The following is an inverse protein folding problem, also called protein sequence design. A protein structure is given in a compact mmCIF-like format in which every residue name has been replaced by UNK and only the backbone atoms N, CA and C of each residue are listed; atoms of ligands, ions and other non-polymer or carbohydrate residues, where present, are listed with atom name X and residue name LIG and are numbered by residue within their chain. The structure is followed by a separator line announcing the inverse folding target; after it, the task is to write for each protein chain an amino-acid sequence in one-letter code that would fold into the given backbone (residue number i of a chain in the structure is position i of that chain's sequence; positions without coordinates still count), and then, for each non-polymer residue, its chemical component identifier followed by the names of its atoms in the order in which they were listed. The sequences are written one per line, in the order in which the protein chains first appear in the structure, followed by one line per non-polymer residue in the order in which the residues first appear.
data_IF_692953183050
#
_entry.id   IF_692953183050
#
_cell.length_a   1.000
_cell.length_b   1.000
_cell.length_c   1.000
_cell.angle_alpha   90.00
_cell.angle_beta   90.00
_cell.angle_gamma   90.00
#
_symmetry.space_group_name_H-M   'P 1'
#
loop_
_entity.id
_entity.type
_entity.pdbx_description
1 polymer ?
#
# COMPACT_ATOMS: atom_id res chain seq x y z
N UNK A 1 -19.95 -6.97 -2.21
CA UNK A 1 -19.14 -8.19 -2.21
C UNK A 1 -18.05 -7.62 -0.98
N UNK A 2 -17.87 -8.70 -0.24
CA UNK A 2 -16.61 -8.25 0.19
C UNK A 2 -15.28 -9.60 0.12
N UNK A 3 -14.18 -8.26 0.61
CA UNK A 3 -12.85 -9.55 0.04
C UNK A 3 -12.14 -9.58 0.89
N UNK A 4 -11.61 -10.04 1.30
CA UNK A 4 -10.62 -10.42 2.37
C UNK A 4 -9.50 -11.34 1.79
N UNK A 5 -8.35 -10.69 2.05
CA UNK A 5 -6.80 -11.52 1.46
C UNK A 5 -6.27 -11.59 2.93
N UNK A 6 -5.34 -12.56 2.88
CA UNK A 6 -4.69 -12.59 4.28
C UNK A 6 -3.54 -13.81 3.48
N UNK A 7 -2.26 -12.37 3.90
CA UNK A 7 -0.72 -14.06 2.74
C UNK A 7 0.06 -13.27 4.28
N UNK A 8 0.70 -14.45 4.54
CA UNK A 8 2.35 -14.66 5.35
C UNK A 8 3.15 -15.85 4.42
N UNK A 9 4.51 -14.44 4.00
CA UNK A 9 5.23 -15.78 3.37
C UNK A 9 7.09 -14.92 3.52
N UNK A 10 7.81 -16.15 3.80
CA UNK A 10 9.16 -16.05 3.66
C UNK A 10 10.32 -16.70 3.16
N UNK A 11 11.07 -15.75 2.81
CA UNK A 11 12.09 -15.44 1.86
C UNK A 11 11.56 -16.02 0.27
N UNK A 12 10.28 -15.27 -0.64
CA UNK A 12 10.16 -15.79 -1.42
C UNK A 12 10.96 -14.92 -2.38
N UNK A 13 11.29 -15.65 -3.74
CA UNK A 13 12.26 -14.99 -4.05
C UNK A 13 11.42 -13.23 -4.59
N UNK A 14 10.39 -14.15 -5.51
CA UNK A 14 9.29 -12.61 -6.26
C UNK A 14 7.89 -12.74 -5.36
N UNK A 15 7.45 -11.66 -5.40
CA UNK A 15 5.80 -11.83 -4.82
C UNK A 15 5.34 -10.40 -6.38
N UNK A 16 4.25 -11.24 -6.36
CA UNK A 16 3.26 -10.25 -7.50
C UNK A 16 2.13 -10.29 -7.24
N UNK A 17 0.86 -8.97 -7.04
CA UNK A 17 -0.50 -8.97 -6.69
C UNK A 17 -0.47 -8.01 -7.63
N UNK A 18 -2.28 -8.60 -8.35
CA UNK A 18 -2.92 -8.09 -8.85
C UNK A 18 -4.29 -7.92 -8.90
N UNK A 19 -4.83 -6.66 -8.17
CA UNK A 19 -5.94 -6.86 -8.48
C UNK A 19 -7.03 -5.66 -9.10
N UNK A 20 -7.82 -6.06 -9.57
CA UNK A 20 -8.77 -5.25 -10.23
C UNK A 20 -9.98 -5.36 -9.58
N UNK A 21 -10.74 -4.05 -8.98
CA UNK A 21 -12.31 -4.44 -8.41
C UNK A 21 -12.98 -3.60 -8.87
N UNK A 22 -14.25 -3.75 -8.88
CA UNK A 22 -15.60 -2.39 -9.40
C UNK A 22 -16.65 -2.92 -8.29
N UNK A 23 -16.96 -1.61 -7.96
CA UNK A 23 -18.09 -1.50 -7.01
C UNK A 23 -17.84 -2.61 -5.56
N UNK A 24 -16.64 -2.97 -4.57
CA UNK A 24 -16.87 -3.52 -3.93
C UNK A 24 -17.31 -2.65 -2.66
N UNK A 25 -17.99 -3.70 -1.38
CA UNK A 25 -18.01 -3.30 -0.60
C UNK A 25 -17.26 -2.89 0.30
N UNK A 26 -16.56 -4.19 1.06
CA UNK A 26 -15.39 -3.80 1.51
C UNK A 26 -13.91 -4.93 1.00
N UNK A 27 -13.01 -4.21 1.26
CA UNK A 27 -11.60 -4.81 0.71
C UNK A 27 -10.81 -4.67 1.54
N UNK A 28 -10.72 -5.77 2.24
CA UNK A 28 -9.70 -5.82 3.77
C UNK A 28 -8.23 -6.86 2.86
N UNK A 29 -7.02 -6.57 3.06
CA UNK A 29 -5.96 -7.06 2.52
C UNK A 29 -5.04 -6.23 3.63
N UNK A 30 -4.44 -7.81 4.27
CA UNK A 30 -3.29 -8.00 5.22
C UNK A 30 -2.08 -9.07 4.69
N UNK A 31 -1.15 -8.08 4.22
CA UNK A 31 0.07 -8.91 3.77
C UNK A 31 1.12 -8.61 5.05
N UNK A 32 1.93 -9.92 4.53
CA UNK A 32 3.24 -9.97 6.49
C UNK A 32 4.41 -10.62 5.09
N UNK A 33 5.35 -9.99 4.49
CA UNK A 33 6.56 -10.97 4.34
C UNK A 33 7.69 -10.53 4.55
N UNK A 34 8.60 -11.35 4.76
CA UNK A 34 9.55 -11.09 5.51
C UNK A 34 11.32 -11.95 4.07
N UNK A 35 11.83 -11.38 4.17
CA UNK A 35 13.30 -11.36 3.12
C UNK A 35 12.75 -11.57 1.75
N UNK A 36 11.74 -10.65 1.07
CA UNK A 36 11.71 -11.22 -0.42
C UNK A 36 12.94 -10.53 -1.07
N UNK A 37 13.01 -11.01 -2.32
CA UNK A 37 14.22 -9.96 -3.16
C UNK A 37 12.79 -8.87 -3.82
N UNK A 38 11.84 -9.42 -4.80
CA UNK A 38 10.96 -8.68 -5.35
C UNK A 38 9.71 -8.59 -5.00
N UNK A 39 8.99 -7.19 -4.54
CA UNK A 39 7.48 -7.46 -4.45
C UNK A 39 7.31 -6.54 -5.52
N UNK A 40 6.07 -6.88 -6.19
CA UNK A 40 5.11 -6.22 -6.82
C UNK A 40 3.88 -5.56 -6.15
N UNK A 41 3.11 -4.92 -6.04
CA UNK A 41 1.81 -4.85 -5.62
C UNK A 41 0.82 -3.80 -7.13
N UNK A 42 -0.02 -4.32 -7.85
CA UNK A 42 -1.02 -3.43 -8.55
C UNK A 42 -1.97 -3.45 -7.79
N UNK A 43 -2.89 -2.73 -7.61
CA UNK A 43 -4.46 -1.97 -7.26
C UNK A 43 -5.12 -1.35 -8.11
N UNK A 44 -6.06 -1.86 -8.63
CA UNK A 44 -7.10 -0.73 -9.43
C UNK A 44 -8.24 -1.00 -8.69
N UNK A 45 -8.74 0.03 -7.91
CA UNK A 45 -10.67 0.10 -7.55
C UNK A 45 -11.57 0.72 -7.94
N UNK A 46 -12.24 0.88 -8.40
CA UNK A 46 -13.63 1.52 -8.74
C UNK A 46 -14.87 1.42 -7.64
N UNK A 47 -15.33 2.93 -7.50
CA UNK A 47 -16.40 2.96 -5.90
C UNK A 47 -16.50 1.81 -4.92
N UNK A 48 -15.57 1.59 -4.41
CA UNK A 48 -15.28 1.03 -2.72
C UNK A 48 -15.76 2.08 -1.49
N UNK A 49 -16.76 1.01 -1.17
CA UNK A 49 -17.33 2.22 -0.06
C UNK A 49 -16.04 1.64 1.60
N UNK A 50 -15.71 0.46 1.85
CA UNK A 50 -14.21 0.46 3.06
C UNK A 50 -13.08 -0.16 2.09
N UNK A 51 -12.07 0.59 2.19
CA UNK A 51 -10.82 -0.19 1.89
C UNK A 51 -9.67 -0.01 2.96
N UNK A 52 -9.52 -1.10 3.62
CA UNK A 52 -8.21 -1.39 4.16
C UNK A 52 -7.27 -1.93 3.76
N UNK A 53 -5.44 -1.60 3.80
CA UNK A 53 -4.65 -1.82 3.55
C UNK A 53 -3.85 -1.89 4.54
N UNK A 54 -3.37 -2.88 5.15
CA UNK A 54 -1.99 -3.03 5.90
C UNK A 54 -1.11 -4.45 5.43
N UNK A 55 0.21 -3.78 5.46
CA UNK A 55 1.37 -3.85 4.72
C UNK A 55 2.72 -4.03 5.59
N UNK A 56 2.89 -5.28 5.90
CA UNK A 56 4.00 -5.26 6.91
C UNK A 56 5.37 -5.86 5.97
N UNK A 57 6.37 -5.77 5.73
CA UNK A 57 7.47 -6.04 5.25
C UNK A 57 9.27 -5.96 5.83
N UNK A 58 10.12 -6.82 5.74
CA UNK A 58 11.09 -6.83 6.28
C UNK A 58 12.41 -7.23 5.15
N UNK A 59 13.13 -6.65 5.42
CA UNK A 59 14.26 -6.91 4.55
C UNK A 59 14.04 -7.13 3.00
N UNK A 60 13.20 -6.66 2.24
CA UNK A 60 12.66 -6.62 1.21
C UNK A 60 14.49 -5.83 0.26
N UNK A 61 14.61 -6.29 -0.81
CA UNK A 61 15.51 -5.96 -1.65
C UNK A 61 14.59 -4.22 -2.62
N UNK A 62 13.58 -4.99 -2.94
CA UNK A 62 12.90 -4.21 -4.06
C UNK A 62 11.04 -4.09 -3.78
N UNK A 63 10.71 -2.61 -3.76
CA UNK A 63 9.42 -2.61 -3.21
C UNK A 63 8.65 -1.76 -4.87
N UNK A 64 7.92 -2.46 -5.08
CA UNK A 64 7.19 -1.06 -5.88
C UNK A 64 5.28 -1.56 -5.65
N UNK A 65 4.81 -0.34 -4.85
CA UNK A 65 3.54 -0.39 -4.82
C UNK A 65 2.64 0.40 -6.51
N UNK A 66 1.72 -0.12 -6.66
CA UNK A 66 1.33 1.14 -7.60
C UNK A 66 -0.30 0.86 -7.25
N UNK A 67 -1.23 1.64 -7.06
CA UNK A 67 -2.61 1.98 -6.32
C UNK A 67 -3.15 2.75 -7.02
N UNK A 68 -4.40 2.40 -7.82
CA UNK A 68 -4.96 3.58 -8.45
C UNK A 68 -6.79 3.43 -8.06
N UNK A 69 -7.20 4.20 -7.45
CA UNK A 69 -8.31 4.41 -6.71
C UNK A 69 -9.26 5.22 -7.69
N UNK A 70 -10.55 5.30 -8.11
CA UNK A 70 -11.84 6.49 -7.86
C UNK A 70 -12.96 6.28 -7.33
N UNK A 71 -13.42 7.37 -6.91
CA UNK A 71 -14.52 7.31 -6.13
C UNK A 71 -14.79 6.52 -4.66
N UNK A 72 -13.50 5.97 -3.72
CA UNK A 72 -13.81 5.40 -2.53
C UNK A 72 -14.47 6.45 -1.41
N UNK A 73 -15.08 5.90 -0.35
CA UNK A 73 -15.77 6.66 0.53
C UNK A 73 -14.62 6.56 1.43
N UNK A 74 -14.25 5.34 2.30
CA UNK A 74 -12.98 5.52 3.30
C UNK A 74 -12.28 4.67 2.62
N UNK A 75 -10.61 5.28 3.40
CA UNK A 75 -9.62 4.39 2.75
C UNK A 75 -8.65 4.27 3.88
N UNK A 76 -8.56 3.21 4.58
CA UNK A 76 -7.05 3.25 5.12
C UNK A 76 -5.83 2.62 4.65
N UNK A 77 -4.98 2.96 4.68
CA UNK A 77 -3.40 2.05 4.04
C UNK A 77 -2.52 2.61 5.28
N UNK A 78 -1.68 1.01 5.44
CA UNK A 78 -0.86 1.27 7.22
C UNK A 78 0.58 0.75 6.08
N UNK A 79 1.54 1.02 5.92
CA UNK A 79 2.80 1.10 5.63
C UNK A 79 3.65 0.63 6.03
N UNK A 80 3.76 -0.48 6.74
CA UNK A 80 5.42 -0.83 7.81
C UNK A 80 6.57 -0.84 6.76
N UNK A 81 7.89 -0.91 7.07
CA UNK A 81 8.82 -1.61 5.62
C UNK A 81 9.89 -1.63 7.17
N UNK A 82 10.82 -2.36 7.01
CA UNK A 82 11.80 -2.49 7.57
C UNK A 82 13.07 -2.77 6.78
N UNK A 83 14.33 -2.37 6.70
CA UNK A 83 15.40 -2.43 5.92
C UNK A 83 15.45 -2.83 4.42
N UNK A 84 14.60 -1.88 3.88
CA UNK A 84 14.61 -2.16 2.07
C UNK A 84 15.54 -1.46 1.89
N UNK A 85 16.06 -1.79 0.48
CA UNK A 85 16.97 -1.11 -0.53
C UNK A 85 16.47 0.19 -1.25
N UNK A 86 15.03 -0.62 -1.93
CA UNK A 86 14.82 0.45 -2.31
C UNK A 86 12.98 0.51 -2.54
N UNK A 87 12.15 1.11 -2.54
CA UNK A 87 11.00 1.46 -2.21
C UNK A 87 10.56 2.52 -3.25
N UNK A 88 9.41 2.01 -3.61
CA UNK A 88 8.86 3.10 -4.84
C UNK A 88 7.09 2.89 -4.78
N UNK A 89 6.75 3.91 -4.51
CA UNK A 89 5.00 4.00 -4.30
C UNK A 89 4.44 4.65 -5.38
N UNK A 90 3.48 4.69 -5.69
CA UNK A 90 2.37 5.56 -6.52
C UNK A 90 1.45 4.96 -5.99
N UNK A 91 0.48 6.51 -5.39
CA UNK A 91 -0.55 6.04 -4.87
C UNK A 91 -1.46 7.33 -5.73
N UNK A 92 -2.47 6.76 -6.38
CA UNK A 92 -3.67 7.94 -7.34
C UNK A 92 -4.95 7.98 -6.86
N UNK A 93 -5.39 8.97 -6.49
CA UNK A 93 -6.64 8.51 -6.28
C UNK A 93 -7.51 9.93 -6.36
N UNK A 94 -8.70 9.50 -6.89
CA UNK A 94 -9.60 10.41 -7.43
C UNK A 94 -11.02 10.46 -6.81
N UNK A 95 -11.48 11.41 -6.14
CA UNK A 95 -12.66 11.51 -5.56
C UNK A 95 -12.67 10.54 -4.31
N UNK A 96 -12.06 10.93 -3.25
CA UNK A 96 -12.23 10.29 -2.03
C UNK A 96 -12.75 10.65 -1.16
N UNK A 97 -13.72 10.64 -0.42
CA UNK A 97 -14.12 11.37 0.76
C UNK A 97 -13.39 11.38 2.17
N UNK A 98 -12.82 10.65 2.70
CA UNK A 98 -11.58 10.12 3.59
C UNK A 98 -10.97 9.05 3.42
N UNK A 99 -9.28 9.57 3.34
CA UNK A 99 -8.10 9.06 3.77
C UNK A 99 -7.32 9.06 4.39
N UNK A 100 -6.87 7.74 5.38
CA UNK A 100 -5.72 7.66 6.30
C UNK A 100 -4.50 6.72 5.67
N UNK A 101 -3.28 7.40 5.39
CA UNK A 101 -2.09 6.80 5.03
C UNK A 101 -1.33 6.92 6.22
N UNK A 102 -0.60 5.84 7.17
CA UNK A 102 0.23 5.72 7.81
C UNK A 102 1.26 5.27 7.10
N UNK A 103 2.51 5.81 6.74
CA UNK A 103 3.79 5.27 6.20
C UNK A 103 4.75 4.86 7.37
N UNK A 104 5.32 4.15 7.66
CA UNK A 104 6.55 3.74 8.55
C UNK A 104 7.92 3.24 8.01
N UNK A 105 9.03 3.54 7.80
CA UNK A 105 10.25 3.31 6.98
C UNK A 105 11.39 3.50 7.90
N UNK A 106 11.84 2.15 7.93
CA UNK A 106 13.31 2.08 8.77
C UNK A 106 14.02 1.88 7.97
N UNK A 107 15.33 2.23 8.00
CA UNK A 107 17.25 1.86 7.10
C UNK A 107 16.82 1.59 5.41
N UNK A 108 15.64 2.20 5.14
CA UNK A 108 15.44 2.51 3.61
C UNK A 108 16.65 3.47 2.87
N UNK A 109 17.41 2.78 1.90
CA UNK A 109 18.29 3.45 1.40
C UNK A 109 17.90 4.41 0.52
N UNK A 110 16.63 4.01 -0.40
CA UNK A 110 16.10 5.08 -1.48
C UNK A 110 14.37 5.00 -1.20
N UNK A 111 13.84 6.08 -0.98
CA UNK A 111 12.64 6.06 -1.39
C UNK A 111 11.81 6.72 -2.78
N UNK A 112 10.78 6.47 -3.46
CA UNK A 112 10.19 7.51 -3.78
C UNK A 112 8.60 7.11 -3.79
N UNK A 113 7.93 8.27 -3.54
CA UNK A 113 6.51 8.44 -3.19
C UNK A 113 6.14 8.96 -3.46
N UNK A 114 5.15 9.12 -4.47
CA UNK A 114 4.23 9.77 -5.59
C UNK A 114 2.69 9.90 -5.26
N UNK A 115 1.72 10.33 -4.38
CA UNK A 115 0.37 10.57 -4.16
C UNK A 115 -0.31 11.48 -4.83
N UNK A 116 -0.90 11.42 -5.92
CA UNK A 116 -1.29 12.48 -6.89
C UNK A 116 -2.85 11.95 -6.12
N UNK A 117 -3.14 13.25 -5.86
CA UNK A 117 -5.36 13.38 -4.96
C UNK A 117 -5.90 14.36 -5.86
N UNK A 118 -7.06 14.20 -6.32
CA UNK A 118 -8.07 14.91 -7.24
C UNK A 118 -9.57 14.92 -6.53
N UNK A 119 -10.12 16.05 -5.89
CA UNK A 119 -10.65 16.25 -5.19
C UNK A 119 -11.39 15.28 -3.71
N UNK A 120 -10.15 15.14 -2.68
CA UNK A 120 -10.00 14.71 -1.58
C UNK A 120 -11.42 15.77 -0.77
N UNK A 121 -12.19 14.96 0.27
CA UNK A 121 -12.60 15.33 1.12
C UNK A 121 -11.83 16.31 2.56
N UNK A 122 -11.05 14.91 2.73
CA UNK A 122 -10.45 14.75 4.19
C UNK A 122 -9.11 14.07 4.03
N UNK A 123 -8.27 14.28 4.07
CA UNK A 123 -7.00 13.48 3.88
C UNK A 123 -5.79 13.48 5.39
N UNK A 124 -5.53 12.69 6.11
CA UNK A 124 -4.03 12.35 6.70
C UNK A 124 -3.39 11.77 6.18
N UNK A 125 -2.09 11.84 6.39
CA UNK A 125 -1.08 11.42 6.19
C UNK A 125 0.03 11.36 7.16
N UNK A 126 0.18 10.11 7.69
CA UNK A 126 1.57 10.06 8.70
C UNK A 126 2.68 9.57 7.96
N UNK A 127 3.86 10.06 7.78
CA UNK A 127 4.65 9.33 7.32
C UNK A 127 6.44 9.76 8.56
N UNK A 128 6.66 8.57 8.88
CA UNK A 128 7.80 8.35 9.83
C UNK A 128 8.82 7.74 8.75
N UNK A 129 9.78 8.51 8.82
CA UNK A 129 11.57 7.62 8.24
C UNK A 129 12.21 8.02 9.34
N UNK A 130 12.96 6.58 9.73
CA UNK A 130 14.33 6.11 10.05
C UNK A 130 15.32 6.09 9.27
N UNK A 131 16.01 6.83 9.37
CA UNK A 131 17.86 6.90 8.30
C UNK A 131 18.37 5.62 9.41
N UNK A 132 19.50 5.45 8.32
CA UNK A 132 20.56 4.52 8.96
C UNK A 132 21.24 5.74 9.88
N UNK A 133 21.89 5.61 10.49
CA UNK A 133 23.00 5.94 11.33
C UNK A 133 24.31 6.07 10.12
#
# INVERSE_FOLDING_TARGET
QLIYHYVHQKNPQLIYYYFHQKNPQLIYNCLHQKNPQLIYHYLHQKNPQLIYHYLHQKNPQLIYHCIHQKNPQLIYYYFHQKNPQLIYNYLHQKNPQLIYHYLHQKKAQLIYHYIPQKNPQLIYHYIQQEKPQ
#
